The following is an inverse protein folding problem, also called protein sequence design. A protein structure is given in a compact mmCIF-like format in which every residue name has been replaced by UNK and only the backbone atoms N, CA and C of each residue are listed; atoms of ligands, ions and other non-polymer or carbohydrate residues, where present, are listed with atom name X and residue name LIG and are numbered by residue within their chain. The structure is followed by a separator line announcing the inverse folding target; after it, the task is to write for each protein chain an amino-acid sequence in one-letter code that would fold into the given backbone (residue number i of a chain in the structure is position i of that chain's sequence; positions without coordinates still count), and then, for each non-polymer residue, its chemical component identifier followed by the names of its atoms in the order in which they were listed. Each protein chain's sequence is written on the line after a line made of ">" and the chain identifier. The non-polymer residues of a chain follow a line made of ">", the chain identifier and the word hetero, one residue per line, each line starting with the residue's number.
data_IF_837626774736
#
_entry.id   IF_837626774736
#
_cell.length_a   1.000
_cell.length_b   1.000
_cell.length_c   1.000
_cell.angle_alpha   90.00
_cell.angle_beta   90.00
_cell.angle_gamma   90.00
#
_symmetry.space_group_name_H-M   'P 1'
#
loop_
_entity.id
_entity.type
_entity.pdbx_description
1 polymer ?
#
# COMPACT_ATOMS: atom_id res chain seq x y z
N UNK A 1 -31.64 8.95 -8.89
CA UNK A 1 -32.19 9.20 -7.40
C UNK A 1 -30.36 9.58 -6.54
N UNK A 2 -30.88 10.57 -5.97
CA UNK A 2 -29.01 10.66 -5.38
C UNK A 2 -28.64 9.94 -4.44
N UNK A 3 -27.41 9.97 -3.99
CA UNK A 3 -26.67 9.26 -2.98
C UNK A 3 -25.55 10.33 -2.11
N UNK A 4 -25.26 10.28 -0.76
CA UNK A 4 -24.63 11.08 -0.51
C UNK A 4 -23.07 10.88 -0.55
N UNK A 5 -22.40 11.78 -0.74
CA UNK A 5 -20.39 11.44 -1.00
C UNK A 5 -19.84 12.23 -0.29
N UNK A 6 -18.44 12.08 -0.13
CA UNK A 6 -17.41 12.84 0.38
C UNK A 6 -16.55 13.48 -0.72
N UNK A 7 -16.65 14.85 -1.08
CA UNK A 7 -16.45 15.71 -1.96
C UNK A 7 -15.25 16.62 -1.85
N UNK A 8 -14.09 16.52 -2.56
CA UNK A 8 -12.99 17.78 -2.28
C UNK A 8 -13.47 18.90 -3.17
N UNK A 9 -13.65 19.94 -2.43
CA UNK A 9 -13.81 21.28 -3.44
C UNK A 9 -12.30 22.25 -2.95
N UNK A 10 -11.57 21.81 -2.31
CA UNK A 10 -9.82 22.79 -2.25
C UNK A 10 -9.44 22.03 -0.83
N UNK A 11 -8.19 22.54 -1.40
CA UNK A 11 -7.26 22.42 0.27
C UNK A 11 -7.85 22.63 1.49
N UNK A 12 -7.63 21.34 2.31
CA UNK A 12 -8.26 21.16 3.64
C UNK A 12 -9.76 21.53 3.35
N UNK A 13 -10.49 21.50 2.52
CA UNK A 13 -11.97 21.45 2.03
C UNK A 13 -12.83 20.37 1.57
N UNK A 14 -13.25 19.23 2.56
CA UNK A 14 -14.02 18.09 1.96
C UNK A 14 -15.46 18.57 2.55
N UNK A 15 -16.20 17.94 1.93
CA UNK A 15 -17.60 18.04 2.82
C UNK A 15 -18.44 16.83 2.13
N UNK A 16 -19.30 16.43 2.85
CA UNK A 16 -20.51 15.50 2.82
C UNK A 16 -21.65 16.07 1.99
N UNK A 17 -22.24 16.00 0.63
CA UNK A 17 -22.97 16.62 -0.64
C UNK A 17 -23.41 15.30 -1.19
N UNK A 18 -25.00 15.84 -1.69
CA UNK A 18 -25.54 14.49 -2.77
C UNK A 18 -25.12 15.08 -4.02
N UNK A 19 -25.34 13.58 -4.78
CA UNK A 19 -24.30 13.39 -6.10
C UNK A 19 -25.44 12.82 -6.82
N UNK A 20 -25.23 12.55 -7.97
CA UNK A 20 -26.29 11.61 -8.57
C UNK A 20 -25.68 9.78 -8.81
N UNK A 21 -26.28 8.88 -8.06
CA UNK A 21 -26.34 7.76 -8.28
C UNK A 21 -25.38 7.73 -9.57
N UNK A 22 -24.34 7.02 -9.52
CA UNK A 22 -23.43 6.44 -11.08
C UNK A 22 -24.32 5.54 -11.51
N UNK A 23 -24.16 5.38 -12.79
CA UNK A 23 -25.04 4.39 -13.49
C UNK A 23 -23.66 3.84 -14.35
N UNK A 24 -23.70 2.49 -14.76
CA UNK A 24 -23.12 1.72 -15.89
C UNK A 24 -22.84 2.66 -17.12
N UNK A 25 -21.43 2.88 -17.43
CA UNK A 25 -21.78 3.62 -18.79
C UNK A 25 -20.50 2.49 -19.58
N UNK A 26 -20.31 1.61 -19.13
CA UNK A 26 -19.27 0.35 -19.96
C UNK A 26 -19.74 -0.62 -19.70
N UNK A 27 -19.88 -1.63 -20.69
CA UNK A 27 -20.15 -2.87 -20.50
C UNK A 27 -19.18 -3.69 -19.36
N UNK A 28 -18.19 -3.73 -19.00
CA UNK A 28 -17.27 -4.16 -18.14
C UNK A 28 -17.52 -3.15 -17.01
N UNK A 29 -18.57 -2.15 -16.77
CA UNK A 29 -17.87 -1.61 -15.12
C UNK A 29 -18.90 -1.82 -14.07
N UNK A 30 -19.28 -2.60 -13.05
CA UNK A 30 -19.72 -2.89 -11.87
C UNK A 30 -20.52 -0.89 -11.10
N UNK A 31 -21.52 -1.09 -10.57
CA UNK A 31 -22.19 -0.24 -9.42
C UNK A 31 -21.82 -1.06 -8.18
N UNK A 32 -21.12 -0.63 -7.20
CA UNK A 32 -21.06 -1.31 -5.68
C UNK A 32 -21.57 -0.29 -4.62
N UNK A 33 -22.82 -1.09 -3.51
CA UNK A 33 -23.30 -0.15 -2.74
C UNK A 33 -22.41 -0.17 -1.33
N UNK A 34 -21.52 0.80 -1.52
CA UNK A 34 -20.69 0.97 -0.08
C UNK A 34 -20.81 0.22 1.22
N UNK A 35 -20.33 -0.48 1.87
CA UNK A 35 -20.18 -0.48 3.33
C UNK A 35 -19.55 -0.06 4.10
N UNK A 36 -18.16 0.22 4.00
CA UNK A 36 -17.46 0.79 4.45
C UNK A 36 -16.45 1.50 3.25
N UNK A 37 -15.89 2.90 3.71
CA UNK A 37 -14.72 3.23 2.90
C UNK A 37 -14.03 3.64 4.08
N UNK A 38 -12.45 3.45 3.11
CA UNK A 38 -10.94 4.27 4.27
C UNK A 38 -10.17 5.08 3.40
N UNK A 39 -9.94 6.03 4.95
CA UNK A 39 -9.14 7.38 4.28
C UNK A 39 -7.70 6.70 4.23
N UNK A 40 -6.93 7.04 3.22
CA UNK A 40 -5.72 6.68 3.22
C UNK A 40 -4.69 7.80 3.08
N UNK A 41 -3.55 7.47 3.64
CA UNK A 41 -2.53 8.41 3.39
C UNK A 41 -2.45 9.18 2.16
N UNK A 42 -2.19 8.55 1.07
CA UNK A 42 -2.12 9.14 -0.54
C UNK A 42 -3.23 10.18 -0.09
N UNK A 43 -4.37 10.54 0.21
CA UNK A 43 -5.34 11.24 0.09
C UNK A 43 -5.34 12.05 0.78
N UNK A 44 -4.09 12.24 1.60
CA UNK A 44 -4.10 14.04 2.54
C UNK A 44 -2.86 14.65 1.35
N UNK A 45 -2.33 14.09 0.46
CA UNK A 45 -1.51 14.76 -0.69
C UNK A 45 -2.53 15.77 -1.50
N UNK A 46 -3.59 15.76 -2.05
CA UNK A 46 -4.75 16.41 -2.44
C UNK A 46 -5.29 17.09 -1.72
N UNK A 47 -5.89 16.27 -0.20
CA UNK A 47 -6.71 17.03 0.69
C UNK A 47 -5.70 18.62 1.30
N UNK A 48 -4.14 18.16 1.29
CA UNK A 48 -3.35 19.43 1.64
C UNK A 48 -2.86 20.29 0.50
N UNK A 49 -3.75 19.91 -0.38
CA UNK A 49 -3.59 21.33 -1.39
C UNK A 49 -1.81 20.32 -2.71
N UNK A 50 -0.91 19.51 -1.58
CA UNK A 50 0.24 19.15 -2.05
C UNK A 50 0.22 18.41 -3.81
N UNK A 51 -0.48 17.98 -3.67
CA UNK A 51 -1.05 16.88 -5.42
C UNK A 51 -2.22 18.32 -5.90
N UNK A 52 -1.72 18.53 -7.29
CA UNK A 52 -2.63 19.46 -7.91
C UNK A 52 -3.80 18.23 -8.26
N UNK A 53 -4.78 18.58 -8.31
CA UNK A 53 -5.88 18.07 -8.96
C UNK A 53 -7.27 18.90 -9.16
N UNK A 54 -7.91 18.58 -9.90
CA UNK A 54 -9.52 19.60 -9.94
C UNK A 54 -10.27 18.70 -9.05
N UNK A 55 -11.49 20.27 -8.39
CA UNK A 55 -11.97 19.65 -7.41
C UNK A 55 -13.16 19.38 -7.69
N UNK A 56 -14.11 19.01 -6.87
CA UNK A 56 -15.60 18.28 -7.14
C UNK A 56 -15.73 16.71 -7.44
N UNK A 57 -14.33 15.89 -7.40
CA UNK A 57 -14.68 14.52 -7.42
C UNK A 57 -14.80 14.21 -5.98
N UNK A 58 -15.55 13.13 -5.95
CA UNK A 58 -15.45 11.78 -4.81
C UNK A 58 -14.76 11.40 -4.44
N UNK A 59 -14.40 11.27 -3.32
CA UNK A 59 -12.59 10.74 -2.54
C UNK A 59 -12.74 9.29 -2.49
N UNK A 60 -11.68 8.55 -2.05
CA UNK A 60 -11.65 7.34 -1.73
C UNK A 60 -11.61 6.67 -2.85
N UNK A 61 -10.24 5.73 -2.42
CA UNK A 61 -10.11 4.61 -3.62
C UNK A 61 -9.71 3.45 -2.64
N UNK A 62 -10.21 3.25 -1.51
CA UNK A 62 -10.45 1.99 -0.38
C UNK A 62 -11.72 2.15 0.09
N UNK A 63 -12.59 0.48 -0.33
CA UNK A 63 -13.51 0.21 -0.22
C UNK A 63 -14.46 -1.32 -0.41
N UNK A 64 -14.89 -1.64 0.68
CA UNK A 64 -16.02 -2.72 0.54
C UNK A 64 -17.42 -2.58 0.32
N UNK A 65 -18.07 -3.69 -0.08
CA UNK A 65 -19.12 -3.29 -0.35
C UNK A 65 -19.95 -4.61 -1.42
N UNK A 66 -21.36 -4.31 -1.39
CA UNK A 66 -22.30 -5.15 -1.97
C UNK A 66 -22.09 -4.86 -3.57
N UNK A 67 -22.45 -6.03 -4.73
CA UNK A 67 -22.34 -5.57 -5.91
C UNK A 67 -23.68 -5.28 -6.05
N UNK A 68 -23.72 -3.94 -6.65
CA UNK A 68 -25.69 -3.39 -6.81
C UNK A 68 -26.00 -3.71 -8.46
N UNK A 69 -25.25 -3.30 -9.25
CA UNK A 69 -25.69 -3.74 -11.08
C UNK A 69 -23.92 -4.69 -11.53
N UNK A 70 -24.08 -4.77 -12.18
CA UNK A 70 -22.99 -5.51 -13.60
C UNK A 70 -22.98 -5.15 -15.10
N UNK A 71 -22.14 -4.31 -15.63
CA UNK A 71 -22.50 -4.37 -17.08
C UNK A 71 -22.85 -5.92 -17.78
N UNK A 72 -22.49 -5.79 -19.31
CA UNK A 72 -22.93 -7.39 -19.74
C UNK A 72 -21.81 -7.84 -19.83
N UNK A 73 -20.80 -7.15 -20.09
CA UNK A 73 -19.40 -8.33 -19.74
C UNK A 73 -18.84 -8.27 -18.94
N UNK A 74 -18.87 -8.23 -17.49
CA UNK A 74 -18.66 -8.59 -16.30
C UNK A 74 -18.96 -9.92 -16.08
N UNK A 75 -17.75 -10.77 -15.89
CA UNK A 75 -18.21 -12.37 -15.86
C UNK A 75 -17.58 -12.66 -14.84
N UNK A 76 -16.99 -12.24 -13.33
CA UNK A 76 -16.14 -12.39 -12.12
C UNK A 76 -17.11 -12.02 -11.02
N UNK A 77 -18.00 -11.20 -11.09
CA UNK A 77 -18.34 -11.18 -9.90
C UNK A 77 -20.25 -10.71 -10.59
N UNK A 78 -21.34 -10.80 -9.33
CA UNK A 78 -22.42 -10.69 -9.78
C UNK A 78 -23.26 -9.99 -8.43
N UNK A 79 -24.46 -9.24 -8.95
CA UNK A 79 -25.13 -8.41 -7.78
C UNK A 79 -25.46 -9.53 -6.70
N UNK A 80 -25.27 -8.73 -5.88
CA UNK A 80 -25.31 -9.20 -4.35
C UNK A 80 -23.65 -10.12 -4.10
N UNK A 81 -23.09 -10.11 -4.21
CA UNK A 81 -21.86 -10.60 -3.89
C UNK A 81 -21.30 -9.26 -3.09
N UNK A 82 -20.56 -9.79 -1.91
CA UNK A 82 -19.79 -9.35 -0.93
C UNK A 82 -18.52 -8.96 -2.03
N UNK A 83 -17.99 -7.88 -1.90
CA UNK A 83 -16.55 -7.61 -2.65
C UNK A 83 -15.54 -6.42 -2.00
N UNK A 84 -14.47 -6.43 -1.90
CA UNK A 84 -13.53 -5.44 -1.94
C UNK A 84 -13.11 -4.71 -2.96
N UNK A 85 -12.70 -3.84 -3.47
CA UNK A 85 -12.20 -3.22 -4.57
C UNK A 85 -10.74 -2.38 -4.20
N UNK A 86 -10.15 -2.86 -5.32
CA UNK A 86 -8.18 -2.30 -5.55
C UNK A 86 -8.65 -0.84 -5.77
N UNK A 87 -7.76 -0.33 -5.00
CA UNK A 87 -7.48 1.34 -5.19
C UNK A 87 -7.52 1.89 -7.08
N UNK A 88 -7.16 1.36 -7.84
CA UNK A 88 -6.88 1.53 -9.20
C UNK A 88 -7.51 0.22 -9.94
N UNK A 89 -8.04 0.92 -11.15
CA UNK A 89 -8.75 -0.30 -12.20
C UNK A 89 -7.20 -1.34 -12.97
N UNK A 90 -7.84 -2.46 -13.69
CA UNK A 90 -6.99 -2.83 -14.19
C UNK A 90 -7.90 -3.79 -15.52
N UNK A 91 -7.70 -3.72 -16.42
CA UNK A 91 -8.29 -3.83 -17.33
C UNK A 91 -8.21 -5.43 -18.15
N UNK A 92 -7.19 -6.00 -17.73
CA UNK A 92 -6.74 -7.59 -17.28
C UNK A 92 -6.27 -7.71 -19.13
N UNK A 93 -6.34 -6.94 -20.04
CA UNK A 93 -6.04 -7.35 -21.60
C UNK A 93 -5.18 -6.67 -22.18
N UNK A 94 -4.52 -5.69 -22.04
CA UNK A 94 -2.96 -4.79 -22.06
C UNK A 94 -2.01 -5.45 -22.28
N UNK A 95 -0.96 -5.60 -22.68
CA UNK A 95 0.24 -5.66 -22.29
C UNK A 95 0.23 -5.87 -21.03
N UNK A 96 0.99 -4.79 -20.51
CA UNK A 96 0.96 -4.43 -18.79
C UNK A 96 0.06 -5.46 -18.19
N UNK A 97 -0.77 -5.41 -18.33
CA UNK A 97 -1.53 -6.50 -17.05
C UNK A 97 -1.40 -8.17 -17.75
N UNK A 98 -1.23 -8.15 -19.53
CA UNK A 98 -0.99 -9.77 -19.58
C UNK A 98 0.14 -10.22 -18.88
N UNK A 99 1.16 -9.50 -18.61
CA UNK A 99 2.62 -9.75 -17.33
C UNK A 99 2.33 -8.87 -16.33
N UNK A 100 1.35 -8.95 -15.47
CA UNK A 100 1.27 -8.84 -13.98
C UNK A 100 1.04 -7.25 -13.93
N UNK A 101 1.69 -6.41 -14.54
CA UNK A 101 2.15 -5.28 -14.26
C UNK A 101 0.52 -4.29 -14.08
N UNK A 102 -0.33 -4.74 -13.35
CA UNK A 102 -1.54 -4.16 -13.03
C UNK A 102 -1.51 -2.69 -12.75
N UNK A 103 -0.41 -2.13 -11.65
CA UNK A 103 -0.16 -0.89 -11.41
C UNK A 103 0.27 -0.05 -12.62
N UNK A 104 0.52 -0.74 -13.88
CA UNK A 104 0.64 0.06 -15.13
C UNK A 104 -0.23 -0.09 -16.50
N UNK A 105 -1.41 -0.96 -15.90
CA UNK A 105 -2.56 -1.03 -16.68
C UNK A 105 -2.59 0.24 -17.88
N UNK A 106 -2.87 0.34 -19.04
CA UNK A 106 -3.06 1.28 -19.79
C UNK A 106 -4.02 1.97 -19.78
N UNK A 107 -4.85 1.04 -19.54
CA UNK A 107 -6.54 1.68 -19.15
C UNK A 107 -6.75 1.76 -17.95
N UNK A 108 -5.53 2.00 -17.26
CA UNK A 108 -6.12 2.20 -15.18
C UNK A 108 -6.45 3.42 -15.08
N UNK A 109 -7.63 3.35 -14.03
CA UNK A 109 -8.23 4.38 -13.84
C UNK A 109 -8.11 4.57 -12.09
N UNK A 110 -7.51 5.65 -11.62
CA UNK A 110 -7.27 5.64 -9.71
C UNK A 110 -8.75 6.52 -9.12
N UNK A 111 -8.86 5.38 -8.58
CA UNK A 111 -10.20 5.84 -7.92
C UNK A 111 -10.24 6.95 -6.90
N UNK A 112 -11.11 7.94 -6.77
CA UNK A 112 -11.06 8.94 -5.81
C UNK A 112 -10.21 10.42 -6.64
N UNK A 113 -9.92 10.51 -7.96
CA UNK A 113 -9.31 11.32 -8.53
C UNK A 113 -10.12 12.14 -9.77
N UNK A 114 -9.84 13.11 -9.87
CA UNK A 114 -10.15 14.37 -10.81
C UNK A 114 -10.26 13.15 -12.32
N UNK A 115 -9.96 12.16 -12.20
CA UNK A 115 -10.71 11.15 -13.29
C UNK A 115 -11.42 10.44 -13.13
N UNK A 116 -12.05 10.21 -12.01
CA UNK A 116 -12.93 9.18 -11.85
C UNK A 116 -13.19 9.06 -10.40
N UNK A 117 -14.48 9.58 -10.08
CA UNK A 117 -15.06 9.53 -8.68
C UNK A 117 -14.79 7.91 -7.78
N UNK A 118 -14.35 8.60 -6.19
CA UNK A 118 -14.34 7.18 -5.23
C UNK A 118 -15.52 6.35 -4.64
N UNK A 119 -14.84 5.77 -4.16
CA UNK A 119 -15.97 5.03 -2.96
C UNK A 119 -16.02 5.64 -1.72
N UNK A 120 -15.17 6.75 -0.98
CA UNK A 120 -16.10 7.50 0.11
C UNK A 120 -17.44 8.29 -0.65
N UNK A 121 -18.85 7.09 -0.59
CA UNK A 121 -19.72 7.80 -1.15
C UNK A 121 -20.63 6.18 -0.69
N UNK A 122 -22.27 6.56 -0.88
CA UNK A 122 -23.02 5.55 -0.99
C UNK A 122 -23.19 4.19 -1.93
N UNK A 123 -22.56 4.93 -3.15
CA UNK A 123 -22.47 4.03 -4.44
C UNK A 123 -21.19 4.32 -5.23
N UNK A 124 -20.28 3.33 -5.93
CA UNK A 124 -19.31 3.79 -6.54
C UNK A 124 -19.39 2.99 -7.97
N UNK A 125 -18.92 3.52 -9.10
CA UNK A 125 -18.53 3.31 -10.69
C UNK A 125 -17.58 2.77 -10.75
N UNK A 126 -17.31 1.00 -10.89
CA UNK A 126 -15.89 0.07 -10.62
C UNK A 126 -15.61 0.44 -11.99
N UNK A 127 -14.62 0.93 -12.82
CA UNK A 127 -14.95 0.04 -14.37
C UNK A 127 -13.59 -0.89 -14.34
N UNK A 128 -13.27 -1.91 -15.56
CA UNK A 128 -13.03 -2.91 -15.60
C UNK A 128 -13.15 -3.84 -14.43
N UNK A 129 -14.37 -4.22 -14.19
CA UNK A 129 -15.24 -5.06 -12.79
C UNK A 129 -13.96 -6.18 -12.48
N UNK A 130 -13.91 -7.13 -13.45
CA UNK A 130 -12.96 -8.47 -12.96
C UNK A 130 -11.93 -8.21 -12.82
N UNK A 131 -11.15 -7.24 -13.27
CA UNK A 131 -9.81 -6.96 -13.02
C UNK A 131 -9.61 -6.08 -11.72
N UNK A 132 -10.74 -5.41 -11.00
CA UNK A 132 -10.75 -4.28 -10.17
C UNK A 132 -11.35 -4.61 -8.72
N UNK A 133 -12.62 -5.64 -8.54
CA UNK A 133 -13.21 -6.30 -7.83
C UNK A 133 -12.86 -7.20 -7.09
N UNK A 134 -12.74 -7.80 -6.08
CA UNK A 134 -12.64 -9.44 -5.28
C UNK A 134 -13.51 -9.61 -4.76
N UNK A 135 -14.09 -11.25 -4.66
CA UNK A 135 -15.18 -11.07 -3.92
C UNK A 135 -14.43 -12.12 -2.27
N UNK A 136 -15.43 -11.13 -1.60
CA UNK A 136 -14.75 -11.18 -0.04
C UNK A 136 -14.67 -12.66 0.35
N UNK A 137 -13.21 -12.85 0.72
CA UNK A 137 -12.64 -14.16 0.69
C UNK A 137 -13.75 -14.66 2.35
N UNK A 138 -14.14 -16.18 2.36
CA UNK A 138 -14.92 -16.64 3.91
C UNK A 138 -14.11 -16.18 5.30
N UNK A 139 -14.66 -15.79 6.08
CA UNK A 139 -14.59 -15.43 7.85
C UNK A 139 -12.88 -14.42 7.53
N UNK A 140 -12.90 -13.58 6.94
CA UNK A 140 -12.59 -11.89 7.02
C UNK A 140 -13.70 -11.18 6.79
N UNK A 141 -13.70 -9.90 8.31
CA UNK A 141 -14.66 -9.05 8.54
C UNK A 141 -14.23 -8.14 7.47
N UNK A 142 -15.36 -7.42 6.82
CA UNK A 142 -15.18 -6.35 5.71
C UNK A 142 -14.57 -5.58 6.08
N UNK A 143 -14.71 -4.83 7.74
CA UNK A 143 -13.47 -3.86 7.81
C UNK A 143 -12.67 -3.76 7.65
N UNK A 144 -11.71 -5.63 8.53
CA UNK A 144 -10.67 -5.59 7.98
C UNK A 144 -10.11 -5.69 6.75
N UNK A 145 -10.71 -6.73 5.87
CA UNK A 145 -10.87 -7.27 4.31
C UNK A 145 -10.74 -5.28 3.88
N UNK A 146 -10.68 -4.32 4.08
CA UNK A 146 -10.40 -3.12 3.59
C UNK A 146 -9.14 -2.64 2.85
N UNK A 147 -8.34 -3.56 4.21
CA UNK A 147 -6.72 -3.54 4.11
C UNK A 147 -6.23 -4.00 2.84
N UNK A 148 -7.08 -5.01 2.10
CA UNK A 148 -6.56 -5.82 0.35
C UNK A 148 -7.04 -4.80 -0.52
N UNK A 149 -7.75 -3.31 -0.18
CA UNK A 149 -7.78 -2.78 -1.34
C UNK A 149 -6.37 -1.86 -1.98
N UNK A 150 -5.73 -1.65 -0.91
CA UNK A 150 -4.28 -1.05 -1.38
C UNK A 150 -3.24 -1.70 -0.01
N UNK A 151 -3.54 -1.05 1.19
CA UNK A 151 -2.22 -0.87 1.98
C UNK A 151 -1.44 -2.28 2.06
N UNK A 152 -2.13 -3.66 2.11
CA UNK A 152 -1.61 -4.75 2.94
C UNK A 152 -0.68 -5.06 1.52
N UNK A 153 -1.69 -5.43 0.37
CA UNK A 153 -0.72 -5.83 -0.92
C UNK A 153 0.14 -4.93 -1.19
N UNK A 154 0.47 -3.82 -0.70
CA UNK A 154 1.23 -2.85 -0.89
C UNK A 154 2.65 -2.66 -0.21
N UNK A 155 1.97 -2.96 0.89
CA UNK A 155 3.16 -3.12 2.20
C UNK A 155 4.08 -4.87 1.81
N UNK A 156 2.91 -5.92 1.46
CA UNK A 156 3.83 -6.98 0.89
C UNK A 156 4.61 -6.96 -0.73
N UNK A 157 4.23 -6.06 -1.38
CA UNK A 157 4.81 -5.58 -2.83
C UNK A 157 6.41 -5.16 -2.21
N UNK A 158 6.37 -4.42 -1.23
CA UNK A 158 7.48 -3.76 -0.42
C UNK A 158 8.23 -4.28 -0.17
N UNK A 159 7.93 -5.52 0.91
CA UNK A 159 8.82 -6.42 1.27
C UNK A 159 9.33 -7.46 0.14
N UNK A 160 7.79 -7.60 -0.74
CA UNK A 160 8.50 -8.90 -1.69
C UNK A 160 9.52 -8.92 -2.77
N UNK A 161 9.91 -7.28 -3.36
CA UNK A 161 10.63 -6.75 -3.94
C UNK A 161 12.05 -7.09 -3.54
N UNK A 162 12.26 -6.71 -2.46
CA UNK A 162 13.34 -6.68 -1.58
C UNK A 162 13.87 -7.76 -1.71
N UNK A 163 12.59 -9.05 -1.20
CA UNK A 163 13.00 -10.77 -0.59
C UNK A 163 13.73 -11.20 -1.87
N UNK A 164 12.93 -10.70 -3.36
CA UNK A 164 13.53 -11.61 -4.47
C UNK A 164 15.05 -11.50 -5.02
N UNK A 165 15.76 -10.36 -4.40
CA UNK A 165 16.78 -10.11 -4.59
C UNK A 165 18.31 -11.29 -3.41
N UNK A 166 17.16 -12.05 -2.83
CA UNK A 166 17.63 -13.16 -1.72
C UNK A 166 17.53 -14.24 -2.09
N UNK A 167 18.04 -15.62 -1.66
CA UNK A 167 17.86 -16.70 -1.43
C UNK A 167 17.35 -17.05 -0.80
N UNK A 168 15.99 -18.08 -0.89
CA UNK A 168 14.64 -18.31 0.06
C UNK A 168 14.88 -20.19 0.44
N UNK A 169 15.32 -20.23 -0.68
CA UNK A 169 15.25 -22.03 -0.99
C UNK A 169 16.92 -22.96 -1.04
N UNK A 170 18.26 -21.94 -0.76
CA UNK A 170 19.26 -22.72 -0.29
C UNK A 170 20.19 -22.66 -1.43
N UNK A 171 21.67 -21.88 -0.76
CA UNK A 171 22.54 -21.31 -1.78
C UNK A 171 22.83 -23.13 -2.20
N UNK A 172 22.95 -23.31 -4.03
CA UNK A 172 23.91 -24.02 -4.44
C UNK A 172 25.16 -22.98 -5.08
N UNK A 173 26.31 -23.59 -3.65
CA UNK A 173 27.13 -22.75 -4.55
C UNK A 173 28.43 -23.65 -5.61
N UNK A 174 28.97 -22.93 -6.46
CA UNK A 174 29.82 -23.69 -8.04
C UNK A 174 30.49 -24.59 -7.24
N UNK A 175 30.57 -25.88 -7.83
CA UNK A 175 31.42 -26.53 -7.11
C UNK A 175 32.60 -26.56 -7.93
N UNK A 176 33.23 -25.95 -9.09
CA UNK A 176 34.17 -26.08 -9.92
C UNK A 176 35.08 -25.09 -9.74
N UNK A 177 35.43 -24.01 -8.64
CA UNK A 177 35.96 -22.92 -8.02
C UNK A 177 35.37 -21.90 -8.92
N UNK A 178 34.53 -21.84 -10.19
CA UNK A 178 34.37 -20.57 -10.41
C UNK A 178 33.82 -19.80 -9.79
N UNK A 179 34.25 -18.20 -9.30
CA UNK A 179 33.72 -17.25 -8.60
C UNK A 179 32.36 -16.84 -9.64
N UNK A 180 31.39 -16.93 -9.05
CA UNK A 180 30.09 -16.65 -9.64
C UNK A 180 29.28 -15.77 -8.72
N UNK A 181 28.30 -15.00 -8.95
CA UNK A 181 27.51 -14.25 -8.10
C UNK A 181 26.34 -15.29 -7.72
N UNK A 182 26.66 -15.31 -6.75
CA UNK A 182 25.34 -15.85 -5.78
C UNK A 182 24.03 -15.18 -5.04
N UNK A 183 23.01 -15.19 -4.37
CA UNK A 183 22.17 -14.73 -3.78
C UNK A 183 22.85 -14.76 -2.30
N UNK A 184 22.80 -13.75 -1.01
CA UNK A 184 22.75 -14.14 -0.19
C UNK A 184 21.45 -14.40 0.89
N UNK A 185 21.53 -15.90 1.49
CA UNK A 185 20.58 -16.27 2.26
C UNK A 185 19.61 -15.20 3.05
N UNK A 186 18.28 -15.11 2.66
CA UNK A 186 17.51 -14.49 3.17
C UNK A 186 17.81 -14.24 4.81
N UNK A 187 17.55 -15.55 4.96
CA UNK A 187 17.58 -16.17 6.94
C UNK A 187 18.94 -14.89 7.62
N UNK A 188 19.92 -14.38 6.60
CA UNK A 188 21.00 -13.40 7.03
C UNK A 188 21.30 -12.13 6.46
N UNK A 189 20.26 -12.20 6.16
CA UNK A 189 19.65 -10.43 5.53
C UNK A 189 19.34 -9.47 6.02
N UNK A 190 20.06 -8.39 6.66
CA UNK A 190 19.79 -7.30 7.40
C UNK A 190 18.81 -6.40 6.61
N UNK A 191 17.44 -6.31 6.98
CA UNK A 191 16.47 -4.96 6.51
C UNK A 191 16.59 -3.88 7.10
N UNK A 192 16.01 -2.74 6.65
CA UNK A 192 16.11 -1.47 7.35
C UNK A 192 14.64 -1.60 6.54
N UNK A 193 12.99 -1.54 7.45
CA UNK A 193 12.20 -1.16 7.13
C UNK A 193 11.99 0.66 7.77
N UNK A 194 11.63 1.85 6.74
CA UNK A 194 11.75 3.23 7.11
C UNK A 194 10.20 3.32 7.05
N UNK A 195 9.58 4.10 7.89
CA UNK A 195 8.29 4.38 8.47
C UNK A 195 7.98 2.84 8.66
N UNK A 196 6.89 3.04 10.07
CA UNK A 196 6.17 2.21 10.66
C UNK A 196 5.17 2.43 10.91
N UNK A 197 3.90 3.39 9.66
CA UNK A 197 2.98 3.39 9.24
C UNK A 197 2.40 2.28 8.85
N UNK A 198 1.17 1.91 8.39
CA UNK A 198 0.14 0.85 8.24
C UNK A 198 1.03 -0.25 7.11
N UNK A 199 1.34 0.80 6.20
CA UNK A 199 1.67 0.09 5.01
C UNK A 199 3.64 -0.29 5.41
N UNK A 200 4.45 0.30 6.42
CA UNK A 200 5.24 -0.27 6.38
C UNK A 200 5.47 -1.45 7.54
N UNK A 201 3.98 -1.66 8.39
CA UNK A 201 3.82 -2.37 9.49
C UNK A 201 3.11 -3.76 8.64
N UNK A 202 2.32 -3.74 7.61
CA UNK A 202 2.82 -5.01 6.55
C UNK A 202 3.51 -5.06 5.98
N UNK A 203 4.82 -4.46 5.29
CA UNK A 203 5.76 -4.82 4.59
C UNK A 203 6.75 -5.54 5.45
N UNK A 204 6.83 -5.13 6.90
CA UNK A 204 7.82 -5.74 8.14
C UNK A 204 7.30 -6.86 8.32
N UNK A 205 5.79 -6.48 8.37
CA UNK A 205 5.27 -8.20 9.02
C UNK A 205 5.73 -9.13 7.87
N UNK A 206 5.30 -9.12 6.67
CA UNK A 206 6.13 -9.92 5.30
C UNK A 206 7.22 -9.89 5.92
N UNK A 207 8.13 -9.18 5.74
CA UNK A 207 9.42 -9.30 5.60
C UNK A 207 9.95 -10.41 6.57
N UNK A 208 9.45 -10.43 8.00
CA UNK A 208 9.51 -11.08 9.35
C UNK A 208 8.70 -12.31 8.79
N UNK A 209 7.54 -12.93 8.37
CA UNK A 209 7.38 -14.29 8.45
C UNK A 209 7.84 -14.68 6.89
N UNK A 210 8.52 -14.22 5.96
CA UNK A 210 8.77 -15.00 4.80
C UNK A 210 10.54 -15.18 5.41
N UNK A 211 11.08 -14.81 6.58
CA UNK A 211 11.69 -15.14 7.12
C UNK A 211 13.15 -14.33 6.93
N UNK A 212 13.08 -13.27 6.24
CA UNK A 212 14.37 -12.22 6.69
C UNK A 212 15.63 -12.15 8.56
N UNK A 213 16.33 -11.91 8.30
CA UNK A 213 17.44 -12.38 9.44
C UNK A 213 17.23 -11.61 10.39
N UNK A 214 17.34 -10.16 9.81
CA UNK A 214 17.15 -9.16 10.77
C UNK A 214 16.26 -7.94 9.65
N UNK A 215 15.25 -7.51 11.33
CA UNK A 215 14.19 -6.77 10.43
C UNK A 215 14.48 -4.95 11.37
N UNK A 216 15.26 -4.38 11.29
CA UNK A 216 15.25 -3.16 11.58
C UNK A 216 13.78 -2.45 11.35
N UNK A 217 13.48 -1.56 12.43
CA UNK A 217 11.88 -0.81 11.82
C UNK A 217 12.15 0.85 12.55
N UNK A 218 12.10 1.89 11.56
CA UNK A 218 12.61 2.88 11.67
C UNK A 218 11.65 4.25 11.94
N UNK A 219 10.69 4.85 12.89
CA UNK A 219 10.04 5.29 13.18
C UNK A 219 10.04 7.00 14.11
N UNK A 220 9.58 7.64 13.86
CA UNK A 220 9.48 9.08 15.33
C UNK A 220 8.34 8.43 16.28
N UNK A 221 7.52 7.56 15.71
CA UNK A 221 5.82 7.90 16.82
C UNK A 221 6.35 6.11 17.67
N UNK A 222 6.52 6.40 19.21
CA UNK A 222 6.79 5.64 19.91
C UNK A 222 5.81 4.43 19.93
N UNK A 223 4.16 4.47 19.59
CA UNK A 223 3.11 3.50 19.22
C UNK A 223 3.47 2.63 18.41
N UNK A 224 3.92 3.34 17.27
CA UNK A 224 4.59 2.84 15.80
C UNK A 224 5.41 1.49 15.86
N UNK A 225 6.39 2.33 16.43
CA UNK A 225 7.48 1.41 17.26
C UNK A 225 7.02 0.26 17.81
N UNK A 226 6.01 0.12 19.21
CA UNK A 226 5.30 -0.80 19.47
C UNK A 226 5.24 -1.85 18.70
N UNK A 227 4.33 -1.11 17.58
CA UNK A 227 3.31 -2.26 16.78
C UNK A 227 4.77 -2.81 16.09
N UNK A 228 5.38 -2.07 15.37
CA UNK A 228 6.66 -2.65 14.72
C UNK A 228 7.26 -4.17 15.31
N UNK A 229 7.72 -4.04 16.61
CA UNK A 229 8.11 -5.35 17.51
C UNK A 229 7.02 -6.12 17.74
N UNK A 230 5.78 -5.66 17.90
CA UNK A 230 4.68 -6.67 17.56
C UNK A 230 4.50 -8.05 16.72
N UNK A 231 5.06 -6.99 15.64
CA UNK A 231 5.05 -7.73 14.54
C UNK A 231 6.55 -8.86 13.96
N UNK A 232 7.24 -8.71 14.86
CA UNK A 232 8.54 -9.32 15.01
C UNK A 232 10.18 -8.62 14.71
N UNK A 233 9.50 -7.12 14.17
CA UNK A 233 10.75 -6.21 13.99
C UNK A 233 11.33 -5.78 15.11
N UNK A 234 12.70 -5.21 14.98
CA UNK A 234 13.43 -4.31 16.08
C UNK A 234 12.71 -2.62 15.82
N UNK A 235 12.62 -2.18 16.65
CA UNK A 235 12.28 -0.96 16.59
C UNK A 235 13.77 -0.03 16.80
N UNK A 236 13.96 0.88 15.93
CA UNK A 236 14.62 2.19 16.24
C UNK A 236 14.21 3.58 16.09
N UNK A 237 14.36 4.21 16.85
CA UNK A 237 13.86 5.63 17.15
C UNK A 237 14.86 6.49 16.70
N UNK A 238 14.24 6.48 15.35
CA UNK A 238 14.97 8.05 14.41
C UNK A 238 14.96 9.24 15.19
N UNK A 239 16.13 10.26 15.66
CA UNK A 239 16.06 10.98 16.32
C UNK A 239 17.12 10.88 17.63
N UNK A 240 16.83 9.41 18.47
CA UNK A 240 17.36 9.22 19.76
C UNK A 240 18.46 8.16 19.44
N UNK A 241 18.30 7.18 18.88
CA UNK A 241 18.90 6.11 18.27
C UNK A 241 19.85 6.28 17.12
N UNK A 242 21.04 5.94 17.31
CA UNK A 242 22.41 5.82 16.05
C UNK A 242 22.07 4.50 15.48
N UNK A 243 20.79 5.18 14.55
CA UNK A 243 20.46 3.98 13.83
C UNK A 243 22.03 3.60 12.83
N UNK A 244 22.75 4.31 12.13
CA UNK A 244 23.36 4.22 11.04
C UNK A 244 24.68 3.27 11.82
N UNK A 245 25.23 3.28 13.27
CA UNK A 245 26.15 2.82 13.82
C UNK A 245 25.48 1.42 13.90
N UNK A 246 23.94 1.00 14.72
CA UNK A 246 23.43 0.00 14.74
C UNK A 246 23.15 -1.06 13.43
N UNK A 247 23.42 -0.24 12.41
CA UNK A 247 22.98 -1.07 11.21
C UNK A 247 24.49 -1.80 11.01
N UNK A 248 25.40 -0.88 10.76
CA UNK A 248 26.66 -1.42 10.51
C UNK A 248 27.46 -1.76 11.34
N UNK A 249 26.99 -2.43 12.83
CA UNK A 249 27.08 -3.16 13.81
C UNK A 249 26.99 -4.48 13.28
N UNK A 250 25.55 -4.26 13.05
CA UNK A 250 24.59 -5.89 12.88
C UNK A 250 25.07 -6.41 11.28
N UNK A 251 25.58 -5.40 10.55
CA UNK A 251 26.21 -5.99 9.23
C UNK A 251 28.17 -6.16 9.12
N UNK A 252 28.65 -5.88 10.11
CA UNK A 252 30.59 -5.92 9.61
C UNK A 252 30.39 -4.66 9.50
N UNK A 253 29.99 -3.43 9.59
CA UNK A 253 30.80 -2.66 8.79
C UNK A 253 30.11 -2.16 6.96
N UNK A 254 29.18 -3.77 6.80
CA UNK A 254 28.81 -3.08 5.19
C UNK A 254 27.84 -2.08 4.95
N UNK A 255 26.85 -2.19 5.91
CA UNK A 255 25.48 -1.76 5.92
C UNK A 255 24.08 -2.67 5.25
N UNK A 256 23.09 -2.20 5.72
CA UNK A 256 21.58 -2.78 5.47
C UNK A 256 21.77 -3.78 3.87
N UNK A 257 21.42 -4.97 3.93
CA UNK A 257 21.64 -5.56 2.79
C UNK A 257 20.01 -5.28 1.44
N UNK A 258 19.13 -4.54 2.24
CA UNK A 258 18.04 -4.15 1.79
C UNK A 258 17.40 -3.25 2.72
N UNK A 259 16.61 -2.17 2.13
CA UNK A 259 15.94 -1.40 2.67
C UNK A 259 14.91 -1.37 2.34
N UNK A 260 13.21 -1.14 2.65
CA UNK A 260 12.16 -1.10 1.97
C UNK A 260 11.23 0.12 2.69
N UNK A 261 11.04 1.12 1.99
CA UNK A 261 10.98 2.41 2.31
C UNK A 261 9.23 2.97 2.27
N UNK A 262 8.60 3.19 3.12
CA UNK A 262 7.07 3.54 2.82
C UNK A 262 6.52 5.02 3.62
N UNK A 263 7.25 5.71 3.69
CA UNK A 263 7.57 7.22 4.07
C UNK A 263 6.99 8.14 2.80
N UNK A 264 8.00 8.26 1.81
CA UNK A 264 7.29 8.82 0.22
C UNK A 264 8.15 10.16 0.80
N UNK A 265 8.86 10.34 1.22
CA UNK A 265 9.97 11.93 1.06
C UNK A 265 11.61 11.48 1.38
N UNK A 266 11.60 12.99 0.93
CA UNK A 266 13.15 12.94 0.26
C UNK A 266 13.96 12.52 1.56
N UNK A 267 13.96 13.14 2.69
CA UNK A 267 14.51 12.72 3.93
C UNK A 267 14.92 10.88 4.05
N UNK A 268 13.73 10.25 4.17
CA UNK A 268 13.64 9.09 3.94
C UNK A 268 14.63 8.04 2.45
N UNK A 269 14.33 8.68 1.48
CA UNK A 269 15.37 8.19 0.64
C UNK A 269 16.91 8.17 0.70
N UNK A 270 16.88 9.73 1.08
CA UNK A 270 18.34 10.15 1.37
C UNK A 270 19.24 8.74 2.72
N UNK A 271 18.16 9.26 4.15
CA UNK A 271 18.93 8.05 4.56
C UNK A 271 18.61 6.41 3.94
N UNK A 272 17.71 6.06 3.07
CA UNK A 272 17.79 4.87 2.71
C UNK A 272 19.01 4.44 1.79
N UNK A 273 19.47 5.69 0.99
CA UNK A 273 20.70 5.56 0.60
C UNK A 273 21.60 5.62 1.34
N UNK A 274 22.27 5.92 2.23
CA UNK A 274 23.20 6.26 3.37
C UNK A 274 23.28 4.94 4.54
N UNK A 275 21.88 4.56 4.59
CA UNK A 275 22.01 2.69 5.34
C UNK A 275 22.66 1.91 4.82
N UNK A 276 22.15 1.46 3.19
CA UNK A 276 22.35 1.00 2.32
C UNK A 276 23.69 0.25 2.22
N UNK A 277 24.31 -1.04 1.84
CA UNK A 277 24.92 -1.77 1.95
C UNK A 277 25.34 -1.29 0.10
N UNK A 278 27.05 -1.22 -0.12
CA UNK A 278 27.06 -1.16 -1.59
C UNK A 278 26.58 -2.97 -2.31
N UNK A 279 25.91 -3.04 -3.42
CA UNK A 279 25.14 -3.69 -4.18
C UNK A 279 23.76 -4.18 -3.56
N UNK A 280 23.25 -3.13 -2.61
CA UNK A 280 22.39 -3.46 -1.82
C UNK A 280 20.80 -3.20 -2.57
N UNK A 281 19.76 -3.67 -2.05
CA UNK A 281 18.32 -3.52 -2.87
C UNK A 281 17.40 -2.39 -1.73
N UNK A 282 17.38 -1.32 -2.65
CA UNK A 282 16.17 -0.33 -2.13
C UNK A 282 14.82 -0.23 -2.85
N UNK A 283 13.59 -1.13 -2.24
CA UNK A 283 12.06 -1.20 -2.07
C UNK A 283 11.67 0.28 -1.98
N UNK A 284 11.22 0.63 -2.38
CA UNK A 284 10.43 2.17 -2.53
C UNK A 284 8.94 2.23 -2.52
N UNK A 285 7.84 1.96 -1.94
CA UNK A 285 6.90 2.41 -2.11
C UNK A 285 5.92 3.52 -1.31
N UNK A 286 6.57 4.13 -0.29
CA UNK A 286 6.69 5.78 -0.81
C UNK A 286 5.64 6.58 -1.83
N UNK A 287 4.90 7.07 -1.63
CA UNK A 287 4.23 8.05 -2.90
C UNK A 287 5.50 8.88 -2.98
N UNK A 288 6.44 9.48 -3.40
CA UNK A 288 7.26 10.36 -3.85
C UNK A 288 6.68 11.26 -5.23
N UNK A 289 6.84 12.42 -4.71
CA UNK A 289 6.52 13.82 -5.95
C UNK A 289 7.85 14.53 -5.87
N UNK A 290 8.84 14.66 -5.08
CA UNK A 290 9.97 15.53 -5.57
C UNK A 290 11.18 14.74 -6.25
N UNK A 291 12.30 15.70 -6.62
CA UNK A 291 13.37 15.44 -6.54
C UNK A 291 14.64 13.83 -5.96
N UNK A 292 15.16 12.83 -6.66
CA UNK A 292 16.16 12.01 -6.47
C UNK A 292 16.54 12.77 -5.12
N UNK A 293 16.91 12.15 -3.85
CA UNK A 293 18.10 12.95 -2.99
C UNK A 293 19.47 12.63 -2.86
N UNK A 294 19.83 11.82 -4.69
CA UNK A 294 21.25 11.31 -4.45
C UNK A 294 21.53 11.73 -5.91
N UNK A 295 22.37 11.22 -6.31
CA UNK A 295 23.17 11.80 -7.72
C UNK A 295 22.97 10.03 -8.56
N UNK A 296 23.12 10.18 -9.94
CA UNK A 296 23.80 9.07 -10.80
C UNK A 296 24.94 8.24 -10.61
N UNK A 297 25.85 9.21 -10.36
CA UNK A 297 27.50 8.97 -9.52
C UNK A 297 27.19 8.36 -8.01
N UNK A 298 26.74 8.60 -7.47
CA UNK A 298 26.17 8.00 -5.85
C UNK A 298 25.92 6.78 -6.25
N UNK A 299 24.64 6.33 -7.24
CA UNK A 299 24.59 5.24 -7.48
C UNK A 299 25.17 4.57 -8.16
N UNK A 300 25.62 4.68 -9.27
CA UNK A 300 26.80 4.40 -9.93
C UNK A 300 28.07 3.44 -9.23
N UNK A 301 28.34 4.44 -7.85
CA UNK A 301 29.90 4.42 -7.30
C UNK A 301 29.03 2.90 -6.17
N UNK A 302 27.74 3.29 -5.89
CA UNK A 302 27.47 2.09 -5.29
C UNK A 302 26.77 0.73 -5.46
N UNK A 303 26.69 0.67 -6.86
CA UNK A 303 26.13 -0.57 -7.51
C UNK A 303 24.52 -0.80 -7.09
N UNK A 304 23.82 0.12 -6.71
CA UNK A 304 22.19 0.09 -5.94
C UNK A 304 21.33 -0.49 -7.01
N UNK A 305 20.70 -1.56 -6.45
CA UNK A 305 19.28 -1.71 -6.87
C UNK A 305 18.05 -1.20 -6.53
N UNK A 306 17.59 -0.39 -7.38
CA UNK A 306 16.52 0.27 -7.01
C UNK A 306 15.12 0.27 -7.69
N UNK A 307 13.52 -0.24 -7.00
CA UNK A 307 12.83 -0.58 -7.22
C UNK A 307 11.64 0.93 -6.84
N UNK A 308 11.30 1.42 -7.69
CA UNK A 308 10.14 2.62 -6.93
C UNK A 308 9.06 2.33 -7.67
N UNK A 309 7.88 2.65 -6.80
CA UNK A 309 6.20 2.89 -7.92
C UNK A 309 5.07 2.14 -6.99
N UNK A 310 4.19 2.65 -7.46
CA UNK A 310 2.33 1.83 -7.12
C UNK A 310 2.93 0.08 -7.22
N UNK A 311 1.93 -0.75 -6.08
CA UNK A 311 1.62 -1.80 -6.06
C UNK A 311 1.12 -2.61 -7.09
N UNK A 312 1.17 -3.64 -7.93
CA UNK A 312 0.32 -4.31 -8.75
C UNK A 312 -0.67 -5.29 -8.35
N UNK A 313 -1.53 -4.14 -7.06
CA UNK A 313 -2.49 -5.09 -6.49
C UNK A 313 -3.30 -6.36 -7.12
N UNK A 314 -4.15 -6.10 -7.98
CA UNK A 314 -4.70 -7.62 -8.77
C UNK A 314 -3.74 -8.91 -9.11
N UNK A 315 -2.29 -8.34 -9.40
CA UNK A 315 -1.65 -9.53 -9.77
C UNK A 315 -1.25 -9.67 -8.60
N UNK A 316 -0.32 -9.22 -7.45
CA UNK A 316 -0.34 -10.01 -5.90
C UNK A 316 -1.39 -10.01 -4.96
N UNK A 317 -2.50 -10.29 -5.35
CA UNK A 317 -4.19 -10.17 -4.64
C UNK A 317 -3.50 -11.77 -3.60
N UNK A 318 -3.73 -12.47 -4.09
CA UNK A 318 -4.14 -13.92 -4.11
C UNK A 318 -2.79 -14.07 -3.19
N UNK A 319 -1.54 -14.15 -3.05
CA UNK A 319 -0.15 -14.44 -1.90
C UNK A 319 -0.46 -13.71 -0.87
N UNK A 320 -0.56 -12.17 -1.26
CA UNK A 320 -0.86 -11.20 -0.11
C UNK A 320 -1.79 -11.38 0.71
N UNK A 321 -3.07 -11.93 -0.19
CA UNK A 321 -4.31 -12.39 0.72
C UNK A 321 -4.43 -13.98 1.57
N UNK A 322 -3.60 -14.77 0.91
CA UNK A 322 -3.02 -15.96 1.82
C UNK A 322 -2.04 -15.75 3.18
N UNK A 323 -1.22 -14.62 2.86
CA UNK A 323 -0.44 -14.12 4.38
C UNK A 323 -1.48 -13.26 5.19
N UNK A 324 -2.05 -12.58 4.48
CA UNK A 324 -3.19 -11.83 5.61
C UNK A 324 -3.97 -12.73 6.35
N UNK A 325 -4.66 -13.51 5.32
CA UNK A 325 -6.01 -14.49 6.03
C UNK A 325 -4.69 -15.12 7.32
N UNK A 326 -3.81 -15.28 7.47
CA UNK A 326 -2.79 -16.31 8.15
C UNK A 326 -2.80 -15.49 9.56
N UNK A 327 -2.01 -14.15 9.09
CA UNK A 327 -1.96 -12.86 10.29
C UNK A 327 -2.47 -11.92 10.74
N UNK A 328 -3.68 -12.09 10.21
CA UNK A 328 -5.29 -10.66 10.18
C UNK A 328 -5.34 -9.84 11.75
N UNK A 329 -4.94 -11.41 12.71
CA UNK A 329 -4.90 -10.63 13.85
C UNK A 329 -3.62 -9.85 14.58
N UNK A 330 -3.06 -9.64 13.61
CA UNK A 330 -1.96 -8.68 13.95
C UNK A 330 -2.25 -7.27 14.16
N UNK A 331 -3.22 -6.89 12.80
CA UNK A 331 -4.44 -5.87 12.62
C UNK A 331 -5.80 -5.65 13.28
N UNK A 332 -5.98 -6.49 14.20
CA UNK A 332 -7.25 -6.20 14.62
C UNK A 332 -7.61 -5.11 15.50
N UNK A 333 -6.56 -4.35 16.13
CA UNK A 333 -6.66 -2.39 16.46
C UNK A 333 -6.04 -1.84 15.69
N UNK A 334 -6.23 -1.91 14.22
CA UNK A 334 -5.61 -1.32 12.96
C UNK A 334 -6.65 -0.03 12.96
N UNK A 335 -7.83 -0.38 12.60
CA UNK A 335 -9.02 0.56 12.67
C UNK A 335 -9.37 1.48 14.33
N UNK A 336 -8.35 2.65 14.26
CA UNK A 336 -8.66 3.17 15.06
C UNK A 336 -9.97 4.00 15.37
N UNK A 337 -10.26 4.26 14.54
CA UNK A 337 -11.75 5.56 14.51
C UNK A 337 -12.67 4.61 13.60
N UNK A 338 -13.81 4.40 13.72
CA UNK A 338 -15.36 4.11 12.98
C UNK A 338 -16.14 5.02 13.11
N UNK A 339 -16.09 6.00 11.74
CA UNK A 339 -17.11 7.32 11.63
C UNK A 339 -18.29 7.22 10.75
N UNK A 340 -19.63 7.47 11.09
CA UNK A 340 -20.57 7.92 10.08
C UNK A 340 -20.03 8.37 8.55
N UNK A 341 -20.53 8.18 7.39
CA UNK A 341 -20.04 8.74 6.22
C UNK A 341 -20.13 10.16 6.36
N UNK A 342 -21.11 10.62 6.83
CA UNK A 342 -21.66 12.13 7.47
C UNK A 342 -20.49 12.33 8.30
N UNK A 343 -19.57 11.91 8.97
CA UNK A 343 -18.36 12.83 9.64
C UNK A 343 -17.22 12.55 8.95
N UNK A 344 -16.99 12.19 7.44
CA UNK A 344 -15.86 12.40 7.04
C UNK A 344 -14.92 13.56 7.42
N UNK A 345 -15.12 14.65 7.05
CA UNK A 345 -14.23 15.75 7.39
C UNK A 345 -13.66 15.50 8.41
N UNK A 346 -14.19 15.52 9.87
CA UNK A 346 -13.54 14.87 10.87
C UNK A 346 -12.27 14.19 11.34
N UNK A 347 -12.91 12.82 9.99
CA UNK A 347 -12.32 11.51 9.69
C UNK A 347 -11.10 12.06 9.60
N UNK A 348 -11.14 12.77 7.93
CA UNK A 348 -9.89 13.68 7.77
C UNK A 348 -8.87 14.26 8.41
N UNK A 349 -9.50 15.31 9.54
CA UNK A 349 -9.05 16.43 10.79
C UNK A 349 -8.16 15.30 11.74
N UNK A 350 -8.83 14.03 11.80
CA UNK A 350 -8.32 13.31 13.05
C UNK A 350 -7.15 12.19 12.40
N UNK A 351 -6.78 12.04 11.02
CA UNK A 351 -5.62 10.99 10.61
C UNK A 351 -4.92 12.34 10.07
N UNK A 352 -4.89 13.52 9.67
CA UNK A 352 -4.05 14.81 9.43
C UNK A 352 -3.52 14.92 10.38
N UNK A 353 -3.63 14.71 12.01
CA UNK A 353 -3.14 15.75 13.25
C UNK A 353 -2.60 14.09 13.76
N UNK A 354 -2.88 13.45 13.05
CA UNK A 354 -1.82 11.71 13.17
C UNK A 354 -2.87 11.16 15.28
N UNK A 355 -3.83 11.59 15.46
CA UNK A 355 -5.07 11.15 16.38
C UNK A 355 -5.40 10.14 16.10
N UNK A 356 -5.30 9.71 14.67
CA UNK A 356 -5.92 8.27 13.80
C UNK A 356 -4.89 7.33 13.47
N UNK A 357 -4.76 6.10 13.65
CA UNK A 357 -4.03 5.43 12.86
C UNK A 357 -4.38 5.31 11.25
N UNK A 358 -5.89 4.58 11.50
CA UNK A 358 -6.71 4.31 10.55
C UNK A 358 -8.47 4.69 10.65
N UNK A 359 -8.94 5.76 9.58
CA UNK A 359 -10.39 5.93 9.88
C UNK A 359 -10.91 5.62 9.00
N UNK A 360 -11.85 4.17 9.25
CA UNK A 360 -13.02 4.00 8.16
C UNK A 360 -14.27 4.51 8.38
N UNK A 361 -14.65 4.95 7.37
CA UNK A 361 -16.57 5.11 7.33
C UNK A 361 -17.40 4.26 6.95
N UNK A 362 -18.02 4.39 7.71
CA UNK A 362 -19.29 3.45 8.12
C UNK A 362 -20.51 3.95 7.09
N UNK A 363 -20.76 3.20 5.82
CA UNK A 363 -21.39 4.08 4.57
C UNK A 363 -23.11 3.47 5.34
N UNK A 364 -23.37 2.08 5.10
CA UNK A 364 -24.32 1.52 5.12
C UNK A 364 -23.81 0.28 6.05
N UNK A 365 -25.27 -0.09 6.80
CA UNK A 365 -25.22 -1.72 7.60
C UNK A 365 -24.64 -2.86 6.36
#
# INVERSE_FOLDING_TARGET
>A
MEMNAVVLHGPRHIRVERKPRPSILKADDAIVRVRYAGICGSELHPYRGHQKTTYGHIMGHEFTGIVDQVGSNVTTVKTGDLVVGLFSSACLNCWFCKYGYTNRCANSLALGTAQIDGGQAEYVRVPHADGTLVIAPPNINDELLIMMSDIFPTGYYGAMRAISYFETEGIKMPTNGALQMVKQPLKSAVFVCLGCGIVGLCAIMTAVVKGAGTVFCVDTIPDRLEQARRMGGIPLHLGVDDIQAIVLRATEGRGADAVVESVGNQAALAMAMELLRPCGVLSSVGFHQTEMPFTALQGYQKNINLNMGRAPVKAVFEEALELFTFHRTMFTDFISHRLPLAEAARGYELFESQEARKVLLQVSE
#
